data_IF_416980865571
#
_entry.id   IF_416980865571
#
_cell.length_a   1.000
_cell.length_b   1.000
_cell.length_c   1.000
_cell.angle_alpha   90.00
_cell.angle_beta   90.00
_cell.angle_gamma   90.00
#
_symmetry.space_group_name_H-M   'P 1'
#
loop_
_entity.id
_entity.type
_entity.pdbx_description
1 polymer ?
#
# COMPACT_ATOMS: atom_id res chain seq x y z
N UNK A 1 -22.82 0.66 -39.56
CA UNK A 1 -21.79 1.56 -39.24
C UNK A 1 -21.48 1.63 -37.61
N UNK A 2 -19.96 1.39 -37.96
CA UNK A 2 -19.60 1.31 -35.55
C UNK A 2 -18.81 2.69 -35.80
N UNK A 3 -19.20 3.14 -35.05
CA UNK A 3 -19.35 4.45 -34.07
C UNK A 3 -17.71 4.32 -32.85
N UNK A 4 -16.97 4.66 -33.60
CA UNK A 4 -15.59 4.80 -32.54
C UNK A 4 -15.40 5.80 -31.74
N UNK A 5 -15.54 6.35 -30.48
CA UNK A 5 -15.73 7.40 -28.95
C UNK A 5 -15.49 7.10 -28.02
N UNK A 6 -14.36 8.19 -27.75
CA UNK A 6 -13.54 7.87 -26.57
C UNK A 6 -14.81 8.97 -25.26
N UNK A 7 -14.36 8.54 -24.25
CA UNK A 7 -14.61 9.37 -23.27
C UNK A 7 -13.86 10.04 -22.17
N UNK A 8 -13.72 11.28 -21.65
CA UNK A 8 -13.04 11.53 -20.89
C UNK A 8 -13.73 12.27 -19.77
N UNK A 9 -13.52 11.91 -18.55
CA UNK A 9 -14.35 12.34 -17.58
C UNK A 9 -13.52 12.47 -15.98
N UNK A 10 -13.31 14.00 -15.30
CA UNK A 10 -12.76 14.31 -14.67
C UNK A 10 -13.57 13.65 -13.04
N UNK A 11 -13.09 12.82 -11.94
CA UNK A 11 -13.15 12.09 -10.69
C UNK A 11 -13.27 14.06 -10.03
N UNK A 12 -14.53 13.77 -9.26
CA UNK A 12 -15.04 15.04 -8.50
C UNK A 12 -15.12 14.25 -7.37
N UNK A 13 -14.08 14.12 -6.03
CA UNK A 13 -14.54 13.65 -5.03
C UNK A 13 -15.02 14.25 -3.68
N UNK A 14 -16.41 14.08 -3.12
CA UNK A 14 -16.47 14.81 -2.12
C UNK A 14 -15.09 14.57 -0.98
N UNK A 15 -15.65 15.92 0.18
CA UNK A 15 -14.16 16.21 1.44
C UNK A 15 -13.75 14.78 1.92
N UNK A 16 -15.04 13.69 2.13
CA UNK A 16 -15.14 12.30 3.10
C UNK A 16 -14.03 11.31 1.51
N UNK A 17 -14.87 11.33 0.83
CA UNK A 17 -14.10 10.75 -0.54
C UNK A 17 -12.34 11.29 -0.65
N UNK A 18 -11.86 12.51 -0.72
CA UNK A 18 -10.58 12.79 -0.60
C UNK A 18 -9.86 12.62 0.57
N UNK A 19 -10.04 12.56 1.73
CA UNK A 19 -9.38 12.27 2.70
C UNK A 19 -9.46 10.95 2.55
N UNK A 20 -10.45 9.47 2.27
CA UNK A 20 -10.20 8.35 2.62
C UNK A 20 -9.11 7.90 1.26
N UNK A 21 -8.92 8.46 0.13
CA UNK A 21 -8.21 8.56 -0.92
C UNK A 21 -6.49 8.78 -0.08
N UNK A 22 -6.55 9.85 0.49
CA UNK A 22 -5.22 10.16 1.09
C UNK A 22 -5.17 9.60 2.26
N UNK A 23 -5.96 9.16 2.83
CA UNK A 23 -5.53 8.31 4.37
C UNK A 23 -4.74 7.04 3.61
N UNK A 24 -6.20 6.07 2.47
CA UNK A 24 -5.33 5.19 1.77
C UNK A 24 -3.46 5.33 1.34
N UNK A 25 -3.35 6.31 0.23
CA UNK A 25 -1.98 6.64 -0.11
C UNK A 25 -1.38 6.60 1.32
N UNK A 26 -1.52 7.28 2.23
CA UNK A 26 -0.57 7.13 3.45
C UNK A 26 -0.41 6.14 4.06
N UNK A 27 -1.19 5.39 4.05
CA UNK A 27 -1.12 4.34 4.53
C UNK A 27 -0.19 3.04 3.66
N UNK A 28 -0.11 2.92 2.46
CA UNK A 28 0.83 2.28 1.38
C UNK A 28 1.89 2.75 1.63
N UNK A 29 2.04 4.29 1.79
CA UNK A 29 3.56 4.81 2.17
C UNK A 29 4.39 4.45 3.52
N UNK A 30 3.46 4.52 4.63
CA UNK A 30 4.05 3.77 5.77
C UNK A 30 4.59 2.29 6.06
N UNK A 31 3.58 1.38 5.01
CA UNK A 31 3.94 0.10 5.05
C UNK A 31 4.91 0.00 4.08
N UNK A 32 4.86 0.30 3.04
CA UNK A 32 6.37 0.44 1.91
C UNK A 32 7.30 0.73 2.38
N UNK A 33 7.63 2.23 3.29
CA UNK A 33 8.71 2.53 3.68
C UNK A 33 8.94 1.41 5.11
N UNK A 34 8.47 0.85 5.86
CA UNK A 34 8.68 -0.11 6.69
C UNK A 34 9.42 -1.42 6.38
N UNK A 35 8.51 -1.66 4.74
CA UNK A 35 8.89 -3.11 4.32
C UNK A 35 10.25 -2.84 4.20
N UNK A 36 10.95 -1.16 3.86
CA UNK A 36 11.84 -1.13 3.15
C UNK A 36 13.11 -1.18 3.83
N UNK A 37 12.98 -0.67 4.90
CA UNK A 37 13.79 -0.69 6.46
C UNK A 37 13.77 -2.52 6.56
N UNK A 38 12.78 -2.75 6.43
CA UNK A 38 13.06 -4.88 7.35
C UNK A 38 14.16 -5.39 6.40
N UNK A 39 13.92 -4.87 4.62
CA UNK A 39 14.40 -5.62 3.66
C UNK A 39 15.93 -4.89 3.90
N UNK A 40 15.98 -3.62 4.57
CA UNK A 40 17.59 -3.23 4.12
C UNK A 40 18.45 -4.06 5.17
N UNK A 41 18.10 -4.45 6.55
CA UNK A 41 18.53 -4.62 7.82
C UNK A 41 18.79 -6.08 7.62
N UNK A 42 17.77 -6.98 6.64
CA UNK A 42 17.66 -8.47 5.91
C UNK A 42 19.30 -8.80 4.94
N UNK A 43 19.34 -7.55 4.39
CA UNK A 43 20.48 -7.65 3.22
C UNK A 43 21.50 -7.25 3.64
N UNK A 44 21.83 -6.62 4.73
CA UNK A 44 22.48 -6.04 5.40
C UNK A 44 23.61 -7.58 6.50
N UNK A 45 22.74 -7.90 6.93
CA UNK A 45 22.82 -9.06 7.62
C UNK A 45 23.21 -11.21 6.84
N UNK A 46 22.55 -10.49 6.25
CA UNK A 46 23.10 -11.50 4.36
C UNK A 46 22.65 -11.16 2.91
N UNK A 47 23.77 -10.48 1.96
CA UNK A 47 23.53 -10.08 1.02
C UNK A 47 22.85 -10.91 0.04
N UNK A 48 22.87 -12.41 0.29
CA UNK A 48 22.08 -13.30 -0.45
C UNK A 48 20.94 -13.27 -0.30
N UNK A 49 20.03 -12.62 0.42
CA UNK A 49 18.65 -12.74 1.12
C UNK A 49 17.74 -12.01 -0.34
N UNK A 50 16.76 -13.14 -0.87
CA UNK A 50 16.28 -12.52 -2.05
C UNK A 50 14.76 -12.17 -1.42
N UNK A 51 14.45 -11.38 -2.16
CA UNK A 51 12.94 -10.69 -1.34
C UNK A 51 11.52 -11.11 -2.08
N UNK A 52 10.83 -11.54 -0.96
CA UNK A 52 9.64 -12.30 -1.71
C UNK A 52 8.46 -11.55 -1.32
N UNK A 53 7.41 -10.96 -2.05
CA UNK A 53 6.18 -10.90 -1.25
C UNK A 53 5.26 -11.74 -0.61
N UNK A 54 5.20 -12.73 -0.19
CA UNK A 54 4.83 -13.21 0.91
C UNK A 54 5.83 -13.14 1.96
N UNK A 55 6.75 -12.77 1.82
CA UNK A 55 6.83 -13.02 3.22
C UNK A 55 6.93 -11.53 3.82
N UNK A 56 6.81 -10.70 3.23
CA UNK A 56 6.08 -8.82 3.41
C UNK A 56 5.31 -8.93 3.62
N UNK A 57 4.49 -9.68 2.98
CA UNK A 57 2.83 -9.77 2.96
C UNK A 57 2.23 -10.65 4.24
N UNK A 58 3.09 -11.72 4.91
CA UNK A 58 3.12 -11.91 6.62
C UNK A 58 3.56 -11.41 7.46
N UNK A 59 4.10 -10.00 7.39
CA UNK A 59 4.62 -9.30 8.30
C UNK A 59 3.49 -8.01 8.17
N UNK A 60 2.69 -7.86 7.28
CA UNK A 60 1.55 -6.93 7.12
C UNK A 60 0.76 -7.20 8.58
N UNK A 61 0.23 -8.25 8.99
CA UNK A 61 -0.48 -8.66 10.06
C UNK A 61 -0.06 -7.98 11.51
N UNK A 62 2.12 -8.18 11.32
CA UNK A 62 1.94 -7.54 13.04
C UNK A 62 2.07 -6.41 13.15
N UNK A 63 2.56 -5.60 11.52
CA UNK A 63 2.64 -4.49 11.38
C UNK A 63 1.06 -3.71 11.97
N UNK A 64 -0.04 -4.05 11.66
CA UNK A 64 -1.01 -3.97 12.23
C UNK A 64 -1.40 -4.11 13.55
N UNK A 65 -1.15 -4.81 14.19
CA UNK A 65 -1.18 -4.88 15.64
C UNK A 65 -0.41 -3.67 16.05
N UNK A 66 1.15 -3.48 15.46
CA UNK A 66 1.82 -2.77 16.12
C UNK A 66 1.20 -0.90 16.30
N UNK A 67 0.65 -0.99 14.22
CA UNK A 67 0.03 0.10 14.21
C UNK A 67 -1.35 0.33 14.29
N UNK A 68 -2.50 0.58 15.39
CA UNK A 68 -3.55 0.04 15.31
C UNK A 68 -4.27 1.18 14.38
N UNK A 69 -4.29 2.20 14.14
CA UNK A 69 -4.92 2.83 12.68
C UNK A 69 -4.50 2.30 11.60
N UNK A 70 -3.77 1.23 11.21
CA UNK A 70 -3.26 0.50 9.81
C UNK A 70 -4.36 -0.42 9.52
N UNK A 71 -4.84 -0.71 10.71
CA UNK A 71 -6.33 -1.51 10.56
C UNK A 71 -7.76 -1.18 9.66
N UNK A 72 -7.70 0.08 10.17
CA UNK A 72 -8.70 0.70 8.85
C UNK A 72 -8.82 1.10 7.68
N UNK A 73 -7.19 1.00 7.39
CA UNK A 73 -6.59 0.95 6.07
C UNK A 73 -6.88 -0.01 5.28
N UNK A 74 -7.80 -0.19 3.75
CA UNK A 74 -8.20 -1.16 2.95
C UNK A 74 -6.89 -1.89 2.70
N UNK A 75 -7.14 -3.15 2.86
CA UNK A 75 -5.93 -4.01 2.64
C UNK A 75 -6.00 -5.46 1.64
N UNK A 76 -7.18 -5.06 1.03
CA UNK A 76 -8.02 -5.95 0.08
C UNK A 76 -8.28 -5.38 -0.94
N UNK A 77 -7.62 -5.06 -1.68
CA UNK A 77 -7.94 -3.97 -3.44
C UNK A 77 -7.08 -5.32 -4.36
#
# INVERSE_FOLDING_TARGET
MKRLQAYQFELMPNGEQSRAMRQYAGCCRVVYNKALVWQNEQYQADNTFKFGYTKIANLLPLWKSELAWLKDAPSQA
#
